data_IF_148831091086
#
_entry.id   IF_148831091086
#
_cell.length_a   1.000
_cell.length_b   1.000
_cell.length_c   1.000
_cell.angle_alpha   90.00
_cell.angle_beta   90.00
_cell.angle_gamma   90.00
#
_symmetry.space_group_name_H-M   'P 1'
#
loop_
_entity.id
_entity.type
_entity.pdbx_description
1 polymer ?
#
# COMPACT_ATOMS: atom_id res chain seq x y z
N UNK A 1 -4.06 -0.17 -7.85
CA UNK A 1 -3.22 -1.32 -8.02
C UNK A 1 -1.63 -1.26 -7.91
N UNK A 2 -1.10 -2.53 -7.35
CA UNK A 2 0.41 -2.38 -7.87
C UNK A 2 0.96 -3.08 -8.97
N UNK A 3 1.62 -2.95 -9.39
CA UNK A 3 2.63 -3.72 -10.76
C UNK A 3 3.67 -4.15 -9.96
N UNK A 4 4.33 -5.43 -10.38
CA UNK A 4 5.49 -5.55 -9.89
C UNK A 4 6.70 -4.53 -10.76
N UNK A 5 7.46 -4.27 -9.77
CA UNK A 5 8.64 -3.21 -10.17
C UNK A 5 10.08 -4.16 -9.87
N UNK A 6 11.14 -3.57 -10.50
CA UNK A 6 12.36 -3.79 -10.17
C UNK A 6 12.91 -3.91 -8.92
N UNK A 7 12.69 -2.82 -7.93
CA UNK A 7 12.91 -2.32 -6.84
C UNK A 7 12.00 -3.65 -5.85
N UNK A 8 11.28 -4.45 -6.10
CA UNK A 8 10.52 -5.45 -5.25
C UNK A 8 11.18 -6.44 -5.36
N UNK A 9 11.99 -6.60 -6.27
CA UNK A 9 12.71 -8.12 -6.47
C UNK A 9 13.75 -8.55 -5.24
N UNK A 10 14.23 -7.27 -4.66
CA UNK A 10 15.11 -7.80 -3.45
C UNK A 10 14.27 -8.53 -2.27
N UNK A 11 13.20 -8.21 -2.07
CA UNK A 11 12.73 -8.64 -0.81
C UNK A 11 11.00 -9.34 -1.51
N UNK A 12 10.34 -9.14 -2.56
CA UNK A 12 9.35 -10.29 -3.03
C UNK A 12 9.63 -11.45 -3.62
N UNK A 13 9.59 -12.57 -3.08
CA UNK A 13 10.22 -13.65 -3.70
C UNK A 13 9.57 -14.87 -4.62
N UNK A 14 8.31 -13.99 -4.48
CA UNK A 14 7.35 -14.69 -5.25
C UNK A 14 7.39 -14.57 -6.62
N UNK A 15 8.32 -13.20 -7.01
CA UNK A 15 8.51 -12.60 -8.47
C UNK A 15 9.78 -12.62 -9.00
N UNK A 16 9.72 -12.51 -10.67
CA UNK A 16 10.86 -12.42 -11.09
C UNK A 16 11.14 -11.53 -12.20
N UNK A 17 12.44 -11.27 -12.60
CA UNK A 17 12.67 -10.07 -13.69
C UNK A 17 11.81 -10.22 -14.55
N UNK A 18 11.96 -11.47 -15.52
CA UNK A 18 10.43 -11.55 -16.35
C UNK A 18 8.59 -11.24 -15.91
N UNK A 19 8.50 -11.08 -14.81
CA UNK A 19 7.39 -10.44 -14.25
C UNK A 19 7.22 -9.01 -14.28
N UNK A 20 7.96 -8.18 -14.10
CA UNK A 20 8.06 -6.62 -14.03
C UNK A 20 7.20 -6.09 -15.34
N UNK A 21 6.34 -5.69 -14.52
CA UNK A 21 5.06 -4.68 -15.23
C UNK A 21 4.07 -5.58 -15.06
N UNK A 22 3.86 -7.11 -14.83
CA UNK A 22 2.81 -7.52 -14.45
C UNK A 22 1.76 -7.08 -13.57
N UNK A 23 1.17 -7.48 -13.00
CA UNK A 23 0.23 -7.45 -11.64
C UNK A 23 0.56 -8.53 -10.65
N UNK A 24 0.65 -7.61 -9.55
CA UNK A 24 1.43 -8.26 -8.57
C UNK A 24 0.48 -9.85 -8.08
N UNK A 25 -0.78 -9.22 -7.68
CA UNK A 25 -1.89 -10.73 -7.25
C UNK A 25 -1.94 -11.32 -8.22
N UNK A 26 -1.95 -11.28 -9.23
CA UNK A 26 -2.00 -12.66 -10.71
C UNK A 26 -0.93 -13.82 -10.68
N UNK A 27 0.52 -12.60 -10.43
CA UNK A 27 2.04 -13.48 -10.61
C UNK A 27 1.86 -14.13 -9.13
N UNK A 28 1.72 -13.35 -7.40
CA UNK A 28 1.66 -14.28 -6.74
C UNK A 28 0.78 -15.63 -6.57
N UNK A 29 -0.73 -15.35 -6.81
CA UNK A 29 -1.35 -16.65 -7.31
C UNK A 29 -0.49 -17.84 -8.14
N UNK A 30 -0.48 -17.32 -9.16
CA UNK A 30 0.21 -18.32 -10.21
C UNK A 30 1.67 -18.91 -10.02
N UNK A 31 2.40 -18.30 -8.81
CA UNK A 31 3.35 -18.81 -8.47
C UNK A 31 3.29 -20.03 -7.31
N UNK A 32 2.13 -19.64 -6.17
CA UNK A 32 2.05 -20.04 -5.19
C UNK A 32 0.78 -21.57 -5.72
N UNK A 33 -0.04 -21.67 -6.59
CA UNK A 33 -0.86 -22.75 -6.68
C UNK A 33 0.15 -23.48 -7.43
N UNK A 34 1.55 -22.99 -8.61
CA UNK A 34 1.97 -24.16 -9.33
C UNK A 34 2.94 -24.56 -8.32
N UNK A 35 3.30 -23.73 -6.71
CA UNK A 35 4.67 -24.44 -6.21
C UNK A 35 4.13 -25.43 -5.22
N UNK A 36 2.83 -24.88 -4.81
CA UNK A 36 2.27 -25.54 -3.68
C UNK A 36 1.04 -26.44 -3.61
N UNK A 37 0.70 -27.66 -4.23
CA UNK A 37 -0.29 -28.82 -4.53
C UNK A 37 -1.29 -28.35 -3.49
N UNK A 38 -2.18 -28.33 -4.42
CA UNK A 38 -4.06 -28.37 -3.46
C UNK A 38 -4.10 -27.01 -3.05
N UNK A 39 -3.18 -26.10 -3.48
CA UNK A 39 -3.35 -24.30 -2.83
C UNK A 39 -4.04 -24.24 -4.10
N UNK A 40 -5.16 -23.12 -3.40
CA UNK A 40 -6.32 -22.28 -4.16
C UNK A 40 -6.51 -21.23 -4.00
N UNK A 41 -5.12 -20.10 -4.41
CA UNK A 41 -5.12 -18.95 -4.43
C UNK A 41 -6.00 -18.13 -5.36
N UNK A 42 -6.61 -17.69 -4.91
CA UNK A 42 -7.86 -16.99 -6.25
C UNK A 42 -7.12 -15.24 -6.25
N UNK A 43 -6.60 -14.75 -6.97
CA UNK A 43 -5.92 -12.96 -7.30
C UNK A 43 -7.21 -12.79 -8.01
N UNK A 44 -7.06 -11.06 -6.78
CA UNK A 44 -8.02 -9.81 -7.39
C UNK A 44 -7.09 -9.22 -7.23
N UNK A 45 -7.04 -8.46 -8.49
CA UNK A 45 -6.46 -6.93 -9.59
C UNK A 45 -7.54 -5.52 -9.19
N UNK A 46 -7.57 -5.32 -7.76
CA UNK A 46 -8.59 -4.35 -7.44
C UNK A 46 -8.23 -3.65 -5.94
N UNK A 47 -8.73 -2.42 -6.08
CA UNK A 47 -8.51 -1.81 -4.40
C UNK A 47 -9.54 -2.20 -3.75
N UNK A 48 -9.01 -2.32 -2.50
CA UNK A 48 -9.71 -2.72 -1.07
C UNK A 48 -11.27 -1.93 -0.97
N UNK A 49 -10.80 -0.92 -0.99
CA UNK A 49 -11.79 0.20 -1.85
C UNK A 49 -12.86 0.14 -2.74
N UNK A 50 -12.98 -0.71 -3.82
CA UNK A 50 -13.38 -0.89 -5.13
C UNK A 50 -14.35 -2.35 -4.59
N UNK A 51 -14.16 -2.96 -3.76
CA UNK A 51 -14.98 -4.08 -2.77
C UNK A 51 -16.00 -3.45 -1.63
N UNK A 52 -17.40 -4.12 -1.85
CA UNK A 52 -18.13 -3.78 -0.59
C UNK A 52 -17.93 -4.67 0.06
N UNK A 53 -19.10 -4.30 1.18
CA UNK A 53 -19.56 -5.56 2.27
C UNK A 53 -19.61 -7.02 1.87
N UNK A 54 -20.68 -7.31 0.84
CA UNK A 54 -20.44 -8.50 0.26
C UNK A 54 -19.40 -9.46 -0.27
N UNK A 55 -18.67 -8.66 -0.66
CA UNK A 55 -17.38 -9.27 -0.59
C UNK A 55 -16.82 -9.80 0.19
N UNK A 56 -16.58 -9.28 1.17
CA UNK A 56 -15.75 -9.70 2.73
C UNK A 56 -16.65 -10.81 3.46
N UNK A 57 -18.25 -10.21 3.30
CA UNK A 57 -19.03 -11.54 3.82
C UNK A 57 -19.16 -12.66 3.06
N UNK A 58 -18.60 -13.62 2.61
CA UNK A 58 -18.99 -14.87 1.72
C UNK A 58 -19.82 -15.58 2.85
N UNK A 59 -20.91 -15.48 2.11
CA UNK A 59 -22.28 -16.66 2.57
C UNK A 59 -23.58 -15.75 3.05
N UNK A 60 -23.72 -16.65 4.06
CA UNK A 60 -25.04 -16.10 4.55
C UNK A 60 -24.94 -14.91 5.51
N UNK A 61 -25.22 -13.67 5.85
CA UNK A 61 -24.65 -12.81 6.80
C UNK A 61 -25.53 -13.01 8.09
N UNK A 62 -24.61 -13.62 8.88
CA UNK A 62 -24.79 -13.65 10.28
C UNK A 62 -24.55 -11.80 10.77
N UNK A 63 -25.11 -11.36 11.11
CA UNK A 63 -25.02 -9.34 11.50
C UNK A 63 -24.18 -9.68 12.78
N UNK A 64 -24.22 -11.22 13.67
CA UNK A 64 -23.45 -11.38 15.36
C UNK A 64 -22.23 -12.00 15.17
N UNK A 65 -21.90 -12.40 13.79
CA UNK A 65 -20.64 -12.80 13.33
C UNK A 65 -19.30 -11.82 13.57
N UNK A 66 -18.57 -11.99 13.84
CA UNK A 66 -17.25 -10.88 14.28
C UNK A 66 -15.85 -11.61 13.14
N UNK A 67 -15.83 -11.06 12.70
CA UNK A 67 -14.34 -11.22 11.17
C UNK A 67 -12.96 -10.78 11.82
N UNK A 68 -12.27 -11.66 12.75
CA UNK A 68 -10.75 -11.33 13.30
C UNK A 68 -10.39 -10.43 11.67
N UNK A 69 -9.49 -9.64 12.37
CA UNK A 69 -8.34 -8.58 11.25
C UNK A 69 -6.76 -8.73 12.28
N UNK A 70 -6.37 -9.82 11.04
CA UNK A 70 -4.46 -9.55 11.84
C UNK A 70 -3.98 -8.27 10.48
N UNK A 71 -3.24 -7.18 11.61
CA UNK A 71 -2.68 -6.61 10.55
C UNK A 71 -1.01 -6.63 10.97
N UNK A 72 0.01 -6.19 10.26
CA UNK A 72 1.01 -6.30 10.10
C UNK A 72 1.90 -5.45 9.75
N UNK A 73 3.29 -4.19 10.10
CA UNK A 73 3.80 -3.11 9.59
C UNK A 73 4.77 -3.58 9.87
N UNK A 74 5.92 -3.31 8.65
CA UNK A 74 7.33 -3.33 8.83
C UNK A 74 7.99 -1.98 8.15
N UNK A 75 9.06 -1.39 8.85
CA UNK A 75 9.83 -0.10 8.42
C UNK A 75 10.68 -0.15 8.65
N UNK A 76 12.04 -0.74 7.60
CA UNK A 76 14.27 -0.85 7.92
C UNK A 76 14.04 -2.28 8.96
N UNK A 77 14.69 -2.25 10.26
CA UNK A 77 15.32 -2.86 11.03
C UNK A 77 13.67 -3.13 12.28
N UNK A 78 12.41 -2.04 12.20
CA UNK A 78 11.39 -2.66 13.04
C UNK A 78 10.19 -2.87 12.45
N UNK A 79 9.52 -3.98 13.13
CA UNK A 79 7.78 -4.02 12.96
C UNK A 79 7.09 -4.54 14.18
N UNK A 80 5.85 -4.61 13.59
CA UNK A 80 4.74 -4.98 14.66
C UNK A 80 3.71 -6.15 14.16
N UNK A 81 3.10 -6.51 14.72
CA UNK A 81 2.10 -7.29 14.10
C UNK A 81 0.84 -7.07 15.21
N UNK A 82 -0.44 -7.18 15.14
CA UNK A 82 -1.74 -6.72 16.01
C UNK A 82 -2.85 -7.64 15.56
N UNK A 83 -3.42 -8.27 16.83
CA UNK A 83 -4.39 -9.32 16.57
C UNK A 83 -5.82 -8.55 16.45
N UNK A 84 -6.73 -8.15 16.06
CA UNK A 84 -8.48 -7.05 16.49
C UNK A 84 -9.24 -7.85 15.87
N UNK A 85 -10.25 -7.66 16.94
CA UNK A 85 -11.55 -8.44 17.24
C UNK A 85 -12.32 -7.37 17.04
N UNK A 86 -13.00 -6.88 15.84
CA UNK A 86 -14.12 -5.82 15.96
C UNK A 86 -14.72 -5.98 17.41
N UNK A 87 -15.07 -4.66 18.01
CA UNK A 87 -16.30 -4.86 18.87
C UNK A 87 -15.51 -5.47 20.59
N UNK A 88 -14.40 -6.09 20.36
CA UNK A 88 -14.26 -6.42 21.91
C UNK A 88 -12.63 -5.88 22.22
N UNK A 89 -12.05 -5.78 21.41
CA UNK A 89 -10.06 -5.54 21.27
C UNK A 89 -10.09 -3.82 20.80
N UNK A 90 -8.88 -3.71 21.08
CA UNK A 90 -8.90 -2.08 19.96
C UNK A 90 -8.50 -2.22 18.83
N UNK A 91 -9.37 -1.08 18.08
CA UNK A 91 -9.46 -0.98 16.72
C UNK A 91 -8.23 -0.30 16.54
N UNK A 92 -7.58 -0.18 14.84
CA UNK A 92 -6.99 0.57 14.23
C UNK A 92 -7.05 2.04 14.73
N UNK A 93 -8.40 2.67 15.06
CA UNK A 93 -8.83 3.66 15.58
C UNK A 93 -7.85 4.25 17.05
N UNK A 94 -8.08 3.36 17.80
CA UNK A 94 -7.57 3.23 19.21
C UNK A 94 -6.32 3.44 19.58
N UNK A 95 -5.21 3.33 18.03
CA UNK A 95 -4.03 3.30 18.36
C UNK A 95 -3.76 4.05 17.64
N UNK A 96 -4.31 5.21 16.89
CA UNK A 96 -3.67 5.46 15.71
C UNK A 96 -2.58 6.73 16.09
N UNK A 97 -1.86 7.09 17.24
CA UNK A 97 -1.32 7.87 17.97
C UNK A 97 0.13 6.87 17.96
N UNK A 98 -0.21 5.61 18.09
CA UNK A 98 1.40 4.66 17.85
C UNK A 98 1.93 5.11 16.22
N UNK A 99 1.30 5.30 15.24
CA UNK A 99 1.95 6.26 13.70
C UNK A 99 2.79 6.64 14.28
N UNK A 100 3.82 6.96 13.82
CA UNK A 100 5.14 7.86 13.71
C UNK A 100 4.17 9.16 12.87
N UNK A 101 4.33 10.68 13.13
CA UNK A 101 4.35 11.81 12.30
C UNK A 101 4.57 11.63 10.74
N UNK A 102 3.76 12.08 10.44
CA UNK A 102 3.78 12.67 8.74
C UNK A 102 4.69 13.61 8.44
N UNK A 103 6.14 13.24 7.52
CA UNK A 103 6.89 14.38 7.31
C UNK A 103 6.32 14.96 6.43
N UNK A 104 6.24 16.35 6.86
CA UNK A 104 5.47 16.90 6.22
C UNK A 104 6.36 18.54 5.98
N UNK A 105 6.90 19.10 5.31
CA UNK A 105 7.54 20.68 5.36
C UNK A 105 6.56 21.62 4.88
N UNK A 106 7.08 22.47 5.85
CA UNK A 106 6.31 23.64 5.86
C UNK A 106 6.17 24.48 4.33
N UNK A 107 5.19 25.52 3.75
CA UNK A 107 5.19 25.96 2.39
C UNK A 107 6.10 27.19 2.36
N UNK A 108 6.22 27.86 3.50
CA UNK A 108 7.20 28.99 3.86
C UNK A 108 8.25 28.74 3.88
N UNK A 109 9.05 27.26 4.21
CA UNK A 109 10.33 26.62 4.30
C UNK A 109 10.61 26.23 2.85
N UNK A 110 9.63 25.61 2.07
CA UNK A 110 9.78 25.32 0.35
C UNK A 110 10.06 26.14 -0.47
N UNK A 111 9.19 27.05 -0.21
CA UNK A 111 9.19 27.90 -1.50
C UNK A 111 10.48 29.31 -0.98
N UNK A 112 10.85 29.50 0.14
CA UNK A 112 11.63 30.94 0.50
C UNK A 112 12.78 30.20 0.97
N UNK A 113 13.01 29.25 2.08
CA UNK A 113 14.14 29.14 2.75
C UNK A 113 14.27 27.70 3.28
N UNK A 114 14.79 26.66 1.80
CA UNK A 114 14.72 25.96 1.78
C UNK A 114 16.22 25.70 2.59
N UNK A 115 16.80 24.55 3.51
CA UNK A 115 18.13 24.44 4.66
C UNK A 115 18.35 22.93 4.16
N UNK A 116 17.73 21.80 3.70
CA UNK A 116 17.67 20.46 3.82
C UNK A 116 17.75 20.27 1.89
N UNK A 117 18.74 19.38 1.54
CA UNK A 117 18.42 18.80 0.55
C UNK A 117 16.75 18.44 -0.01
N UNK A 118 16.38 17.75 0.93
CA UNK A 118 14.40 17.46 0.92
C UNK A 118 13.68 18.75 0.50
N UNK A 119 14.14 19.92 0.59
CA UNK A 119 13.29 20.71 0.44
C UNK A 119 13.60 20.98 -1.07
N UNK A 120 14.57 21.16 -1.62
CA UNK A 120 14.84 21.77 -3.01
C UNK A 120 14.31 20.43 -4.00
N UNK A 121 14.11 19.28 -3.05
CA UNK A 121 13.78 18.19 -4.22
C UNK A 121 12.13 18.42 -3.96
N UNK A 122 11.63 18.60 -3.03
CA UNK A 122 9.99 18.61 -2.77
C UNK A 122 9.48 20.50 -3.22
N UNK A 123 10.39 21.00 -3.32
CA UNK A 123 10.56 22.18 -4.26
C UNK A 123 9.99 22.19 -6.05
N UNK A 124 11.13 21.42 -6.47
CA UNK A 124 11.16 20.68 -7.67
C UNK A 124 9.21 20.47 -8.13
N UNK A 125 8.97 19.44 -7.15
CA UNK A 125 7.96 18.44 -6.78
C UNK A 125 6.79 19.26 -7.22
N UNK A 126 6.62 20.45 -6.29
CA UNK A 126 4.92 20.73 -6.02
C UNK A 126 5.16 22.16 -6.64
N UNK A 127 6.14 22.54 -6.68
CA UNK A 127 5.92 23.84 -7.11
C UNK A 127 6.52 24.15 -8.51
N UNK A 128 7.67 23.89 -9.05
CA UNK A 128 8.20 24.12 -10.17
C UNK A 128 7.82 22.75 -11.08
N UNK A 129 7.68 21.19 -10.88
CA UNK A 129 6.46 20.60 -11.95
C UNK A 129 5.74 20.90 -12.43
N UNK A 130 4.34 21.36 -11.82
CA UNK A 130 3.06 22.05 -12.09
C UNK A 130 3.30 23.27 -12.79
N UNK A 131 4.25 23.64 -12.50
CA UNK A 131 4.59 25.68 -13.26
C UNK A 131 4.86 24.95 -14.57
N UNK A 132 5.93 24.54 -15.05
CA UNK A 132 6.57 24.41 -16.15
C UNK A 132 6.25 23.06 -16.92
N UNK A 133 5.42 21.93 -16.29
CA UNK A 133 4.44 20.52 -17.10
C UNK A 133 6.00 20.51 -17.98
N UNK A 134 6.67 19.91 -17.76
CA UNK A 134 8.35 19.88 -17.96
C UNK A 134 7.72 18.28 -19.38
N UNK A 135 7.20 17.47 -18.98
CA UNK A 135 7.12 16.44 -19.70
C UNK A 135 5.53 16.76 -20.62
N UNK A 136 5.17 18.16 -21.37
CA UNK A 136 4.10 18.77 -21.97
C UNK A 136 2.76 18.59 -20.88
N UNK A 137 2.16 19.71 -20.59
CA UNK A 137 0.58 20.18 -20.29
C UNK A 137 -0.29 19.02 -20.68
N UNK A 138 -1.02 18.22 -20.28
CA UNK A 138 -2.39 17.70 -20.70
C UNK A 138 -3.43 19.01 -21.04
N UNK A 139 -2.91 19.47 -22.08
CA UNK A 139 -4.50 20.04 -22.98
C UNK A 139 -5.33 18.56 -23.07
N UNK A 140 -6.01 18.06 -22.12
CA UNK A 140 -7.40 16.97 -22.25
C UNK A 140 -7.86 17.18 -20.47
#
# INVERSE_FOLDING_TARGET
>A
MDTIDLSNLNRQFLFRPKDVGRPKAEVAAEFLNSRIPNCAVVPHYKKIQDLDESFYRHGVIDPSSIIPLIDGGTEGFKGNARVIIPGMTACIECTLELYPPQVNFPMCTIASMPRLPEHCIEYVRILQWPKEQPFGGKSV
#
